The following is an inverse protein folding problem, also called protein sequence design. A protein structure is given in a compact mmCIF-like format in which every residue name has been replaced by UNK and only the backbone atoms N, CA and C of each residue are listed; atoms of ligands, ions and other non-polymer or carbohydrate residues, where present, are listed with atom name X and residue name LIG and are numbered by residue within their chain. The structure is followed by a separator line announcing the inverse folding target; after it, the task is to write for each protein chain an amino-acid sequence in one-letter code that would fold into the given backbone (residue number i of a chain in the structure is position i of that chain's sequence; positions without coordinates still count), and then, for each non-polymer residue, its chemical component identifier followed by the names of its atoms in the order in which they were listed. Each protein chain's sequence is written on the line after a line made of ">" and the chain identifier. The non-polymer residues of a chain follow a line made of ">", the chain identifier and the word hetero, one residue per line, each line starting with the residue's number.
data_IF_650250834063
#
_entry.id   IF_650250834063
#
_cell.length_a   1.000
_cell.length_b   1.000
_cell.length_c   1.000
_cell.angle_alpha   90.00
_cell.angle_beta   90.00
_cell.angle_gamma   90.00
#
_symmetry.space_group_name_H-M   'P 1'
#
loop_
_entity.id
_entity.type
_entity.pdbx_description
1 polymer ?
#
# COMPACT_ATOMS: atom_id res chain seq x y z
N UNK A 1 1.90 20.41 -14.15
CA UNK A 1 2.40 19.97 -13.03
C UNK A 1 3.51 18.30 -14.04
N UNK A 2 4.45 18.77 -13.36
CA UNK A 2 6.06 17.57 -14.27
C UNK A 2 5.09 16.24 -13.90
N UNK A 3 4.83 15.15 -14.55
CA UNK A 3 4.86 14.24 -13.78
C UNK A 3 6.08 13.29 -14.10
N UNK A 4 6.77 12.50 -13.05
CA UNK A 4 7.88 11.79 -13.11
C UNK A 4 7.60 9.97 -12.70
N UNK A 5 8.07 9.07 -13.61
CA UNK A 5 7.28 7.85 -13.04
C UNK A 5 8.40 7.54 -11.77
N UNK A 6 7.69 6.36 -11.03
CA UNK A 6 8.56 6.07 -10.18
C UNK A 6 9.71 5.50 -9.96
N UNK A 7 10.32 4.96 -11.04
CA UNK A 7 11.89 4.62 -11.65
C UNK A 7 12.91 5.56 -11.09
N UNK A 8 12.20 6.70 -12.37
CA UNK A 8 13.17 7.93 -12.22
C UNK A 8 13.30 8.76 -10.81
N UNK A 9 11.82 8.35 -9.89
CA UNK A 9 12.34 8.98 -8.93
C UNK A 9 13.39 8.28 -7.63
N UNK A 10 13.10 7.17 -8.10
CA UNK A 10 13.67 6.08 -6.95
C UNK A 10 15.35 6.14 -7.48
N UNK A 11 15.78 6.31 -9.16
CA UNK A 11 17.22 6.75 -9.72
C UNK A 11 17.25 8.25 -8.85
N UNK A 12 16.79 9.14 -8.65
CA UNK A 12 17.40 10.08 -8.72
C UNK A 12 17.09 10.34 -7.18
N UNK A 13 16.44 10.04 -6.59
CA UNK A 13 16.81 10.15 -4.85
C UNK A 13 18.48 9.10 -4.92
N UNK A 14 18.41 7.91 -5.59
CA UNK A 14 19.86 7.59 -5.15
C UNK A 14 21.07 8.27 -5.75
N UNK A 15 21.25 8.77 -6.71
CA UNK A 15 22.15 9.34 -7.20
C UNK A 15 22.48 10.35 -6.14
N UNK A 16 21.21 11.46 -6.00
CA UNK A 16 21.25 12.20 -4.66
C UNK A 16 22.04 12.26 -3.25
N UNK A 17 21.91 10.79 -2.77
CA UNK A 17 22.74 10.15 -1.85
C UNK A 17 24.28 10.01 -2.43
N UNK A 18 24.55 9.87 -3.45
CA UNK A 18 26.33 9.64 -4.06
C UNK A 18 27.31 10.67 -4.10
N UNK A 19 26.08 11.86 -4.89
CA UNK A 19 26.73 12.89 -5.05
C UNK A 19 25.67 14.42 -4.65
N UNK A 20 25.43 13.80 -3.41
CA UNK A 20 24.02 15.00 -2.79
C UNK A 20 23.23 15.47 -3.49
N UNK A 21 22.26 16.40 -3.07
CA UNK A 21 20.38 16.77 -3.32
C UNK A 21 20.76 17.78 -4.52
N UNK A 22 21.62 19.07 -4.42
CA UNK A 22 21.97 19.85 -5.28
C UNK A 22 22.36 19.40 -6.33
N UNK A 23 23.39 18.82 -6.44
CA UNK A 23 24.67 18.28 -7.93
C UNK A 23 23.29 17.08 -8.53
N UNK A 24 22.77 16.42 -7.93
CA UNK A 24 21.90 15.50 -8.81
C UNK A 24 20.65 16.27 -9.16
N UNK A 25 20.08 16.97 -8.62
CA UNK A 25 18.94 17.71 -9.26
C UNK A 25 19.52 18.36 -10.21
N UNK A 26 20.61 19.33 -10.29
CA UNK A 26 21.30 20.31 -11.39
C UNK A 26 21.64 19.16 -12.87
N UNK A 27 22.26 17.86 -12.07
CA UNK A 27 22.50 16.73 -13.31
C UNK A 27 21.11 16.28 -13.76
N UNK A 28 19.86 16.14 -13.19
CA UNK A 28 19.02 15.77 -14.00
C UNK A 28 17.45 17.04 -14.15
N UNK A 29 18.18 17.95 -13.96
CA UNK A 29 17.33 19.02 -14.84
C UNK A 29 16.18 19.44 -14.26
N UNK A 30 16.17 18.81 -12.81
CA UNK A 30 14.60 19.11 -11.74
C UNK A 30 14.60 20.32 -10.80
N UNK A 31 13.96 20.82 -10.33
CA UNK A 31 14.15 21.55 -9.05
C UNK A 31 14.37 21.37 -8.07
N UNK A 32 15.64 21.81 -7.34
CA UNK A 32 16.01 20.76 -6.16
C UNK A 32 15.06 20.48 -4.62
N UNK A 33 13.83 21.21 -4.68
CA UNK A 33 13.08 21.26 -3.76
C UNK A 33 12.41 20.43 -3.99
N UNK A 34 11.88 19.88 -5.40
CA UNK A 34 11.07 18.53 -5.78
C UNK A 34 12.16 17.23 -5.08
N UNK A 35 13.23 17.32 -5.46
CA UNK A 35 14.31 15.85 -5.00
C UNK A 35 14.55 16.03 -3.68
N UNK A 36 14.33 16.86 -2.74
CA UNK A 36 14.69 16.83 -1.08
C UNK A 36 12.84 16.91 -0.94
N UNK A 37 11.77 16.56 -1.39
CA UNK A 37 10.52 16.36 -1.02
C UNK A 37 10.74 14.50 -1.36
N UNK A 38 11.27 14.59 -2.64
CA UNK A 38 11.01 12.86 -2.89
C UNK A 38 12.04 11.79 -1.65
N UNK A 39 13.34 12.65 -1.46
CA UNK A 39 14.36 12.18 -0.24
C UNK A 39 13.76 12.35 1.16
N UNK A 40 12.87 12.88 1.44
CA UNK A 40 11.85 13.01 2.97
C UNK A 40 10.86 12.11 2.70
N UNK A 41 9.86 11.90 1.64
CA UNK A 41 8.85 10.65 1.09
C UNK A 41 9.81 9.39 1.87
N UNK A 42 10.30 9.53 0.95
CA UNK A 42 11.31 8.16 1.05
C UNK A 42 12.06 7.53 2.72
N UNK A 43 12.19 8.69 3.22
CA UNK A 43 13.01 8.28 5.09
C UNK A 43 11.53 8.01 5.57
N UNK A 44 10.55 8.48 5.02
CA UNK A 44 8.94 8.42 5.76
C UNK A 44 8.39 7.19 5.72
N UNK A 45 8.31 7.11 4.75
CA UNK A 45 7.32 6.20 3.83
C UNK A 45 7.94 4.54 3.25
N UNK A 46 9.29 4.84 3.38
CA UNK A 46 10.32 3.75 2.62
C UNK A 46 9.53 3.60 1.10
N UNK A 47 9.20 1.99 1.05
CA UNK A 47 8.78 1.52 0.01
C UNK A 47 7.66 2.23 -0.49
N UNK A 48 6.36 2.73 0.05
CA UNK A 48 5.62 3.24 -0.29
C UNK A 48 5.51 4.51 -0.31
N UNK A 49 7.00 4.88 -0.52
CA UNK A 49 6.68 6.57 -1.19
C UNK A 49 6.48 7.38 -2.12
N UNK A 50 6.42 6.61 -3.17
CA UNK A 50 5.97 6.95 -4.87
C UNK A 50 4.37 6.44 -5.16
N UNK A 51 3.78 6.07 -4.30
CA UNK A 51 1.87 6.18 -4.92
C UNK A 51 1.53 7.58 -5.58
N UNK A 52 1.52 7.31 -6.79
CA UNK A 52 1.21 8.29 -7.51
C UNK A 52 -0.15 8.93 -6.58
N UNK A 53 -0.26 10.15 -7.70
CA UNK A 53 -1.26 11.25 -7.23
C UNK A 53 -2.82 10.48 -7.08
N UNK A 54 -3.53 10.63 -5.96
CA UNK A 54 -5.30 10.02 -5.71
C UNK A 54 -4.74 8.87 -5.41
N UNK A 55 -3.65 8.45 -5.02
CA UNK A 55 -3.51 6.44 -4.20
C UNK A 55 -3.22 7.00 -2.76
N UNK A 56 -4.37 5.94 -2.13
CA UNK A 56 -4.06 6.28 -0.84
C UNK A 56 -2.34 5.22 -0.55
N UNK A 57 -1.39 6.00 0.14
CA UNK A 57 -0.78 5.11 0.74
C UNK A 57 -1.12 3.98 1.74
N UNK A 58 -1.02 2.42 0.78
CA UNK A 58 -1.50 1.05 1.77
C UNK A 58 -0.13 0.26 1.64
N UNK A 59 0.20 0.21 2.66
CA UNK A 59 1.47 -0.82 3.22
C UNK A 59 0.77 -2.03 2.60
N UNK A 60 1.39 -2.77 1.81
CA UNK A 60 0.96 -3.86 1.18
C UNK A 60 0.72 -5.11 1.89
N UNK A 61 0.81 -4.77 3.44
CA UNK A 61 0.87 -5.74 4.61
C UNK A 61 -0.34 -5.38 4.98
N UNK A 62 -0.51 -4.47 5.04
CA UNK A 62 -1.98 -3.80 5.94
C UNK A 62 -2.94 -3.94 4.43
N UNK A 63 -3.08 -4.19 3.74
CA UNK A 63 -3.74 -4.25 2.63
C UNK A 63 -3.96 -6.69 2.19
N UNK A 64 -3.26 -6.97 2.45
CA UNK A 64 -3.54 -8.07 2.77
C UNK A 64 -3.88 -8.71 4.24
N UNK A 65 -3.74 -8.09 5.10
CA UNK A 65 -4.24 -8.09 6.74
C UNK A 65 -6.05 -8.07 6.47
N UNK A 66 -6.12 -6.66 5.91
CA UNK A 66 -7.40 -6.23 5.60
C UNK A 66 -8.33 -7.56 4.46
N UNK A 67 -7.77 -7.86 3.63
CA UNK A 67 -8.55 -8.70 2.76
C UNK A 67 -8.92 -10.04 3.90
N UNK A 68 -8.17 -10.73 4.39
CA UNK A 68 -7.83 -11.79 4.91
C UNK A 68 -9.33 -11.49 6.48
N UNK A 69 -8.89 -10.28 6.66
CA UNK A 69 -9.96 -10.28 7.95
C UNK A 69 -11.17 -10.15 7.16
N UNK A 70 -11.79 -9.60 6.07
CA UNK A 70 -12.69 -9.65 5.30
C UNK A 70 -13.17 -11.35 5.09
N UNK A 71 -12.36 -12.19 4.35
CA UNK A 71 -12.52 -13.32 4.22
C UNK A 71 -12.78 -14.47 5.44
N UNK A 72 -12.00 -13.88 6.41
CA UNK A 72 -12.34 -14.78 7.93
C UNK A 72 -13.39 -14.19 8.42
N UNK A 73 -14.09 -13.11 8.06
CA UNK A 73 -15.74 -12.78 8.38
C UNK A 73 -16.96 -13.28 7.67
N UNK A 74 -16.26 -13.20 6.15
CA UNK A 74 -17.45 -13.82 5.09
C UNK A 74 -17.52 -15.51 5.84
N UNK A 75 -16.31 -16.05 5.95
CA UNK A 75 -16.46 -17.74 6.14
C UNK A 75 -17.19 -18.33 7.35
N UNK A 76 -16.85 -17.21 9.07
CA UNK A 76 -17.60 -17.02 9.94
C UNK A 76 -19.43 -16.96 9.81
N UNK A 77 -19.71 -16.05 8.91
CA UNK A 77 -21.31 -15.72 8.71
C UNK A 77 -21.56 -17.21 8.00
N UNK A 78 -21.01 -17.75 7.23
CA UNK A 78 -21.31 -18.99 6.54
C UNK A 78 -21.61 -20.41 6.96
N UNK A 79 -20.21 -20.32 8.51
CA UNK A 79 -20.45 -21.23 9.15
C UNK A 79 -21.74 -20.84 10.31
N UNK A 80 -21.72 -19.90 10.85
CA UNK A 80 -22.90 -19.38 11.87
C UNK A 80 -24.40 -20.38 10.83
N UNK A 81 -24.42 -19.49 9.96
CA UNK A 81 -25.73 -19.97 9.05
C UNK A 81 -26.00 -21.28 8.96
N UNK A 82 -24.57 -22.14 8.37
CA UNK A 82 -24.56 -24.07 8.49
C UNK A 82 -24.81 -24.13 9.84
N UNK A 83 -24.61 -23.58 10.84
CA UNK A 83 -24.80 -24.57 12.34
C UNK A 83 -26.36 -24.48 12.31
N UNK A 84 -26.89 -22.90 12.43
CA UNK A 84 -28.64 -22.53 12.18
C UNK A 84 -28.96 -23.35 11.25
N UNK A 85 -29.04 -23.85 10.67
CA UNK A 85 -29.51 -25.10 9.49
C UNK A 85 -29.47 -26.39 10.03
N UNK A 86 -28.45 -26.77 10.76
CA UNK A 86 -28.31 -27.92 11.25
C UNK A 86 -28.95 -28.13 12.60
N UNK A 87 -28.66 -27.21 13.28
CA UNK A 87 -30.14 -27.23 14.56
C UNK A 87 -31.30 -27.08 13.78
N UNK A 88 -31.65 -26.50 12.96
CA UNK A 88 -32.98 -26.75 12.55
C UNK A 88 -33.41 -27.99 11.78
N UNK A 89 -32.47 -28.72 11.21
CA UNK A 89 -32.56 -30.01 11.04
C UNK A 89 -32.74 -31.22 12.01
N UNK A 90 -31.58 -31.22 12.94
CA UNK A 90 -31.68 -31.97 13.81
C UNK A 90 -32.74 -31.59 15.00
N UNK A 91 -33.74 -30.51 15.04
CA UNK A 91 -34.97 -30.42 16.06
C UNK A 91 -35.88 -30.99 14.97
N UNK A 92 -36.02 -31.17 13.46
CA UNK A 92 -37.14 -31.50 12.96
C UNK A 92 -37.32 -33.06 12.62
N UNK A 93 -35.92 -33.73 12.88
CA UNK A 93 -36.07 -35.39 12.89
C UNK A 93 -36.48 -36.02 13.86
N UNK A 94 -36.82 -35.55 15.07
CA UNK A 94 -37.59 -35.95 16.46
C UNK A 94 -38.89 -35.86 16.89
N UNK A 95 -39.62 -35.47 15.72
CA UNK A 95 -41.55 -35.33 15.49
C UNK A 95 -41.59 -36.63 15.00
#
# INVERSE_FOLDING_TARGET
>A
MREYDKDFKEEAIKLSCEIGPTAAAEKLGIPVTTLYTWRNNAKRYGVIAFVGSGHKRVDPKTAEIRAMEKKIKELEAANDILKRALGFFAGSQKK
#
